data_IF_662751852630
#
_entry.id   IF_662751852630
#
_cell.length_a   1.000
_cell.length_b   1.000
_cell.length_c   1.000
_cell.angle_alpha   90.00
_cell.angle_beta   90.00
_cell.angle_gamma   90.00
#
_symmetry.space_group_name_H-M   'P 1'
#
loop_
_entity.id
_entity.type
_entity.pdbx_description
1 polymer ?
#
# COMPACT_ATOMS: atom_id res chain seq x y z
N UNK A 1 12.31 5.87 22.32
CA UNK A 1 12.87 4.99 21.07
C UNK A 1 13.15 5.33 20.66
N UNK A 2 13.31 6.31 19.71
CA UNK A 2 13.78 6.53 18.18
C UNK A 2 15.97 7.13 18.82
N UNK A 3 15.63 8.11 20.15
CA UNK A 3 17.20 8.08 20.18
C UNK A 3 18.03 6.92 20.91
N UNK A 4 17.56 5.61 20.82
CA UNK A 4 17.82 4.43 21.70
C UNK A 4 18.21 3.56 19.95
N UNK A 5 17.02 3.81 19.12
CA UNK A 5 17.07 3.02 17.24
C UNK A 5 18.50 4.06 17.01
N UNK A 6 18.34 5.24 17.09
CA UNK A 6 19.29 6.02 15.89
C UNK A 6 20.33 5.90 16.72
N UNK A 7 21.19 5.63 18.00
CA UNK A 7 22.08 5.54 18.54
C UNK A 7 23.01 4.17 18.46
N UNK A 8 21.98 3.07 18.22
CA UNK A 8 22.14 2.01 17.54
C UNK A 8 22.22 1.65 16.46
N UNK A 9 21.77 2.23 15.51
CA UNK A 9 22.24 2.08 14.28
C UNK A 9 23.13 2.81 13.65
N UNK A 10 23.51 3.75 14.38
CA UNK A 10 24.80 4.65 14.46
C UNK A 10 26.17 3.72 15.09
N UNK A 11 26.36 3.37 16.04
CA UNK A 11 26.96 2.40 16.41
C UNK A 11 27.32 1.28 16.00
N UNK A 12 26.26 0.69 15.64
CA UNK A 12 26.05 -0.91 14.59
C UNK A 12 26.70 -0.44 12.91
N UNK A 13 25.89 0.06 12.50
CA UNK A 13 26.06 0.31 10.83
C UNK A 13 27.03 0.76 10.74
N UNK A 14 27.76 2.18 11.36
CA UNK A 14 28.52 3.16 10.68
C UNK A 14 30.07 3.10 11.61
N UNK A 15 29.81 2.60 12.78
CA UNK A 15 31.31 2.38 13.32
C UNK A 15 32.04 1.30 14.11
N UNK A 16 31.01 0.28 13.45
CA UNK A 16 31.44 -1.30 13.82
C UNK A 16 32.62 -1.82 12.98
N UNK A 17 33.92 -1.79 13.38
CA UNK A 17 35.14 -2.42 12.66
C UNK A 17 34.69 -4.34 12.63
N UNK A 18 33.49 -4.72 13.22
CA UNK A 18 33.31 -6.32 13.34
C UNK A 18 32.52 -6.74 12.03
N UNK A 19 31.81 -5.68 11.72
CA UNK A 19 30.12 -5.69 10.76
C UNK A 19 31.27 -5.78 9.40
N UNK A 20 31.04 -6.95 8.60
CA UNK A 20 30.99 -7.17 7.46
C UNK A 20 30.00 -6.82 6.16
N UNK A 21 28.79 -6.91 6.38
CA UNK A 21 27.86 -6.35 5.96
C UNK A 21 26.22 -6.43 6.72
N UNK A 22 25.72 -5.56 5.90
CA UNK A 22 23.95 -5.18 7.07
C UNK A 22 23.30 -4.79 5.50
N UNK A 23 22.11 -5.48 5.73
CA UNK A 23 20.53 -4.97 5.02
C UNK A 23 19.65 -4.72 6.24
N UNK A 24 19.32 -3.50 5.98
CA UNK A 24 17.86 -2.81 6.54
C UNK A 24 16.78 -2.74 5.72
N UNK A 25 15.64 -3.01 5.75
CA UNK A 25 14.38 -3.64 5.16
C UNK A 25 13.28 -2.33 5.35
N UNK A 26 12.56 -1.79 5.07
CA UNK A 26 11.39 -1.18 5.61
C UNK A 26 10.35 -0.48 4.27
N UNK A 27 9.19 -0.59 4.33
CA UNK A 27 8.26 0.16 3.54
C UNK A 27 8.50 1.61 3.12
N UNK A 28 9.31 2.38 3.93
CA UNK A 28 9.85 3.91 3.97
C UNK A 28 11.14 3.79 4.48
N UNK A 29 11.76 4.97 3.77
CA UNK A 29 13.02 5.81 4.10
C UNK A 29 13.17 5.71 5.77
N UNK A 30 14.46 4.98 6.03
CA UNK A 30 14.61 5.27 7.48
C UNK A 30 15.01 6.38 8.21
N UNK A 31 15.83 7.25 6.89
CA UNK A 31 15.96 8.36 7.18
C UNK A 31 16.85 9.50 6.51
N UNK A 32 16.24 10.64 6.24
CA UNK A 32 16.76 11.68 5.19
C UNK A 32 18.57 11.71 5.29
N UNK A 33 19.06 11.89 3.74
CA UNK A 33 20.52 12.05 4.27
C UNK A 33 20.63 13.73 5.15
N UNK A 34 21.59 13.19 5.93
CA UNK A 34 21.83 14.88 7.07
C UNK A 34 22.74 14.91 6.34
N UNK A 35 23.34 16.17 6.13
CA UNK A 35 24.64 16.92 5.97
C UNK A 35 25.13 16.47 7.41
N UNK A 36 24.54 16.13 8.54
CA UNK A 36 24.83 16.29 10.18
C UNK A 36 26.04 14.41 10.43
N UNK A 37 26.46 14.03 11.44
CA UNK A 37 27.14 12.97 11.42
C UNK A 37 27.06 11.13 11.87
N UNK A 38 25.34 11.54 11.55
CA UNK A 38 24.48 10.20 11.71
C UNK A 38 24.97 8.96 10.52
N UNK A 39 24.07 7.80 10.67
CA UNK A 39 24.20 7.07 9.72
C UNK A 39 23.79 7.40 8.10
N UNK A 40 24.50 7.70 7.54
CA UNK A 40 24.56 8.18 6.27
C UNK A 40 24.76 7.81 5.05
N UNK A 41 25.18 6.40 5.24
CA UNK A 41 26.17 5.95 4.25
C UNK A 41 25.05 4.35 3.52
N UNK A 42 23.94 4.98 3.16
CA UNK A 42 22.89 3.90 2.72
C UNK A 42 22.99 3.72 1.45
N UNK A 43 23.53 2.57 0.93
CA UNK A 43 23.07 2.28 -0.91
C UNK A 43 21.13 1.99 -0.66
N UNK A 44 20.48 2.50 -1.69
CA UNK A 44 18.98 2.34 -1.05
C UNK A 44 18.70 2.20 -2.34
N UNK A 45 18.08 0.49 -2.06
CA UNK A 45 17.03 -0.33 -3.57
C UNK A 45 15.68 -0.20 -3.12
N UNK A 46 15.07 0.50 -4.17
CA UNK A 46 13.42 1.09 -3.92
C UNK A 46 13.14 -0.27 -4.73
N UNK A 47 11.51 0.07 -4.53
CA UNK A 47 10.71 -0.81 -5.56
C UNK A 47 10.93 -0.57 -7.27
N UNK A 48 11.45 0.64 -7.35
CA UNK A 48 11.96 1.08 -8.98
C UNK A 48 13.39 0.48 -9.65
N UNK A 49 14.25 0.00 -8.61
CA UNK A 49 15.53 -0.33 -9.45
C UNK A 49 15.13 -1.67 -9.62
N UNK A 50 15.86 -1.54 -10.97
CA UNK A 50 15.96 -2.73 -11.64
C UNK A 50 16.55 -4.01 -10.50
N UNK A 51 17.69 -3.58 -10.25
CA UNK A 51 18.40 -4.65 -9.45
C UNK A 51 17.98 -4.88 -8.05
N UNK A 52 18.01 -6.53 -8.29
CA UNK A 52 16.91 -7.36 -7.67
C UNK A 52 15.52 -7.35 -7.88
N UNK A 53 14.97 -7.03 -8.65
CA UNK A 53 13.32 -6.75 -9.45
C UNK A 53 12.68 -7.97 -8.85
N UNK A 54 13.60 -9.27 -9.42
CA UNK A 54 12.69 -10.75 -9.17
C UNK A 54 12.71 -10.79 -7.88
N UNK A 55 13.27 -10.56 -6.77
CA UNK A 55 13.51 -10.99 -5.57
C UNK A 55 12.71 -10.16 -4.63
N UNK A 56 12.02 -9.39 -5.08
CA UNK A 56 10.77 -8.67 -4.15
C UNK A 56 9.62 -9.61 -3.94
N UNK A 57 8.98 -10.49 -4.70
CA UNK A 57 8.25 -11.28 -4.94
C UNK A 57 8.76 -12.90 -5.64
N UNK A 58 7.33 -13.36 -5.72
CA UNK A 58 7.92 -14.74 -6.61
C UNK A 58 7.03 -14.35 -7.97
N UNK A 59 7.95 -14.37 -9.01
CA UNK A 59 8.14 -14.58 -10.53
C UNK A 59 6.62 -15.58 -11.09
N UNK A 60 6.75 -15.62 -12.47
CA UNK A 60 5.36 -16.61 -12.76
C UNK A 60 6.19 -17.58 -13.31
N UNK A 61 7.35 -17.51 -13.39
CA UNK A 61 8.03 -18.98 -13.31
C UNK A 61 7.74 -19.81 -12.24
N UNK A 62 8.37 -19.44 -11.06
CA UNK A 62 7.76 -20.14 -9.17
C UNK A 62 6.93 -20.49 -9.54
N UNK A 63 5.71 -19.25 -9.61
CA UNK A 63 4.29 -20.12 -9.31
C UNK A 63 3.71 -21.33 -10.18
N UNK A 64 4.11 -20.89 -11.20
CA UNK A 64 3.89 -21.59 -12.19
C UNK A 64 4.74 -23.31 -11.76
N UNK A 65 5.37 -23.17 -11.08
CA UNK A 65 6.93 -24.52 -10.82
C UNK A 65 6.20 -25.09 -9.43
N UNK A 66 5.69 -23.64 -8.34
CA UNK A 66 4.80 -24.75 -7.07
C UNK A 66 3.43 -25.15 -7.29
N UNK A 67 2.98 -24.48 -8.30
CA UNK A 67 1.31 -25.08 -8.62
C UNK A 67 1.68 -26.59 -9.58
N UNK A 68 2.51 -26.39 -10.28
CA UNK A 68 2.82 -27.85 -10.81
C UNK A 68 3.23 -28.88 -9.87
N UNK A 69 4.12 -28.76 -8.93
CA UNK A 69 4.65 -29.30 -7.99
C UNK A 69 3.78 -30.10 -6.94
N UNK A 70 2.47 -29.73 -6.52
CA UNK A 70 1.58 -29.58 -5.89
C UNK A 70 0.02 -30.06 -6.46
N UNK A 71 0.33 -30.41 -7.87
CA UNK A 71 -0.97 -30.70 -8.84
C UNK A 71 -2.04 -29.76 -8.52
N UNK A 72 -2.06 -28.31 -8.16
CA UNK A 72 -2.54 -27.44 -8.62
C UNK A 72 -2.62 -26.68 -9.56
N UNK A 73 -2.07 -26.95 -10.68
CA UNK A 73 -2.07 -26.45 -12.10
C UNK A 73 -3.50 -25.43 -12.72
N UNK A 74 -4.17 -26.11 -12.49
CA UNK A 74 -5.45 -26.18 -12.81
C UNK A 74 -6.11 -24.71 -12.00
N UNK A 75 -5.48 -23.91 -11.00
CA UNK A 75 -6.23 -22.87 -10.90
C UNK A 75 -4.75 -21.66 -10.74
N UNK A 76 -4.17 -21.75 -11.93
CA UNK A 76 -3.14 -21.08 -12.16
C UNK A 76 -3.55 -19.34 -12.62
N UNK A 77 -4.79 -19.34 -13.45
CA UNK A 77 -5.26 -18.30 -14.12
C UNK A 77 -6.21 -17.48 -12.66
N UNK A 78 -6.55 -18.34 -11.68
CA UNK A 78 -7.12 -17.79 -9.76
C UNK A 78 -5.79 -16.81 -9.65
N UNK A 79 -4.91 -17.61 -9.66
CA UNK A 79 -3.62 -17.10 -8.73
C UNK A 79 -3.02 -15.96 -9.45
N UNK A 80 -2.99 -15.90 -10.68
CA UNK A 80 -2.75 -15.01 -11.60
C UNK A 80 -3.75 -13.70 -11.30
N UNK A 81 -5.02 -13.74 -11.54
CA UNK A 81 -5.94 -12.52 -11.28
C UNK A 81 -5.57 -12.04 -10.08
N UNK A 82 -5.70 -12.64 -8.37
CA UNK A 82 -5.81 -12.71 -7.32
C UNK A 82 -4.53 -11.59 -6.86
N UNK A 83 -2.97 -12.12 -7.22
CA UNK A 83 -2.26 -12.46 -6.73
C UNK A 83 -1.11 -11.30 -7.32
N UNK A 84 -1.12 -11.80 -8.80
CA UNK A 84 -0.31 -11.34 -9.84
C UNK A 84 -0.13 -9.59 -9.60
N UNK A 85 0.81 -9.21 -11.01
CA UNK A 85 0.63 -7.72 -11.24
C UNK A 85 1.25 -6.63 -10.55
N UNK A 86 2.19 -6.78 -9.69
CA UNK A 86 3.32 -5.99 -8.95
C UNK A 86 4.43 -5.85 -9.89
N UNK A 87 4.72 -4.43 -10.15
CA UNK A 87 6.03 -4.37 -11.10
C UNK A 87 6.94 -3.66 -10.37
N UNK A 88 7.91 -4.37 -10.31
CA UNK A 88 9.21 -3.99 -9.32
C UNK A 88 10.40 -3.77 -10.29
N UNK A 89 10.79 -2.49 -10.50
CA UNK A 89 12.09 -2.70 -11.74
C UNK A 89 11.06 -2.84 -13.14
N UNK A 90 11.86 -3.77 -13.53
CA UNK A 90 11.41 -4.07 -14.96
C UNK A 90 10.48 -5.60 -14.76
N UNK A 91 10.26 -6.29 -13.72
CA UNK A 91 9.62 -7.38 -13.78
C UNK A 91 8.32 -7.40 -12.67
N UNK A 92 7.57 -7.98 -13.54
CA UNK A 92 5.77 -8.49 -12.82
C UNK A 92 6.10 -9.73 -11.42
N UNK A 93 5.95 -9.46 -10.44
CA UNK A 93 5.62 -10.78 -9.70
C UNK A 93 4.42 -10.60 -8.66
N UNK A 94 4.58 -11.86 -8.22
CA UNK A 94 3.37 -11.82 -7.46
C UNK A 94 3.37 -12.08 -5.64
N UNK A 95 2.62 -11.20 -5.20
CA UNK A 95 2.79 -11.20 -3.36
C UNK A 95 3.13 -12.89 -2.88
N UNK A 96 4.61 -13.01 -2.28
CA UNK A 96 5.23 -14.38 -1.93
C UNK A 96 3.71 -14.93 -1.02
N UNK A 97 3.16 -14.33 0.10
CA UNK A 97 2.58 -14.43 1.12
C UNK A 97 1.10 -15.22 0.66
N UNK A 98 0.44 -14.50 -0.25
CA UNK A 98 -0.85 -14.68 -0.65
C UNK A 98 -0.68 -16.10 -1.43
N UNK A 99 0.11 -16.03 -2.29
CA UNK A 99 0.51 -17.26 -2.96
C UNK A 99 0.54 -18.42 -2.47
N UNK A 100 1.33 -18.58 -1.41
CA UNK A 100 1.71 -19.87 -0.08
C UNK A 100 0.84 -20.11 0.37
N UNK A 101 -0.50 -19.03 0.92
CA UNK A 101 -1.41 -19.17 1.49
C UNK A 101 -2.55 -19.31 1.47
N UNK A 102 -2.93 -19.75 -0.59
CA UNK A 102 -3.75 -20.21 -1.19
C UNK A 102 -3.25 -21.51 -1.79
N UNK A 103 -2.06 -21.87 -1.93
CA UNK A 103 -1.90 -22.86 -2.34
C UNK A 103 -1.95 -23.82 -1.27
N UNK A 104 -1.46 -23.67 0.22
CA UNK A 104 -1.58 -24.06 1.14
C UNK A 104 -2.93 -24.69 1.46
N UNK A 105 -3.95 -23.79 0.92
CA UNK A 105 -5.52 -24.30 1.54
C UNK A 105 -5.93 -24.58 0.74
N UNK A 106 -6.01 -24.66 -0.65
CA UNK A 106 -5.93 -25.76 -1.77
C UNK A 106 -5.78 -27.02 -1.70
N UNK A 107 -4.58 -27.52 -1.41
CA UNK A 107 -3.66 -28.74 -1.15
C UNK A 107 -4.82 -29.22 0.13
N UNK A 108 -5.40 -28.46 1.02
CA UNK A 108 -5.79 -29.27 1.85
C UNK A 108 -7.49 -28.85 1.26
N UNK A 109 -8.12 -28.42 0.46
CA UNK A 109 -9.54 -28.36 0.22
C UNK A 109 -9.34 -28.31 -1.32
N UNK A 110 -9.45 -28.68 -2.20
CA UNK A 110 -9.43 -28.52 -3.75
C UNK A 110 -10.83 -27.48 -4.08
N UNK A 111 -11.66 -26.86 -2.87
CA UNK A 111 -12.97 -26.50 -3.27
C UNK A 111 -12.50 -24.71 -2.99
N UNK A 112 -11.73 -24.90 -2.54
CA UNK A 112 -11.30 -23.38 -1.98
C UNK A 112 -10.99 -21.99 -2.83
N UNK A 113 -11.85 -21.08 -2.37
CA UNK A 113 -11.89 -19.88 -2.96
C UNK A 113 -10.56 -18.89 -2.25
N UNK A 114 -9.74 -18.40 -3.57
CA UNK A 114 -9.03 -17.03 -3.04
C UNK A 114 -9.63 -15.99 -2.26
N UNK A 115 -8.79 -15.79 -1.37
CA UNK A 115 -9.04 -14.63 -0.09
C UNK A 115 -8.09 -13.67 -0.20
N UNK A 116 -8.39 -12.23 0.73
CA UNK A 116 -7.07 -11.57 0.89
C UNK A 116 -6.53 -11.39 1.90
N UNK A 117 -5.40 -12.48 1.83
CA UNK A 117 -4.55 -12.98 2.97
C UNK A 117 -3.45 -11.94 3.14
N UNK A 118 -3.00 -11.08 2.06
CA UNK A 118 -2.08 -9.88 2.73
C UNK A 118 -2.95 -8.74 3.34
N UNK A 119 -4.88 -8.67 2.61
CA UNK A 119 -5.40 -6.88 3.29
C UNK A 119 -5.84 -7.56 4.98
N UNK A 120 -5.22 -8.67 5.21
CA UNK A 120 -5.79 -9.46 6.75
C UNK A 120 -4.33 -9.32 7.79
N UNK A 121 -3.66 -9.07 7.03
CA UNK A 121 -2.16 -8.78 7.96
C UNK A 121 -1.69 -7.55 8.05
N UNK A 122 -2.26 -6.74 6.56
CA UNK A 122 -1.99 -5.36 6.69
C UNK A 122 -2.61 -4.31 7.53
N UNK A 123 -1.90 -3.65 8.42
CA UNK A 123 -2.80 -2.29 8.90
C UNK A 123 -3.17 -1.25 7.77
N UNK A 124 -4.48 -1.50 6.98
CA UNK A 124 -5.24 -1.23 6.42
C UNK A 124 -5.76 0.68 6.78
N UNK A 125 -4.93 1.08 7.90
CA UNK A 125 -5.12 2.41 8.17
C UNK A 125 -4.92 3.42 6.83
N UNK A 126 -4.13 2.98 6.38
CA UNK A 126 -3.33 3.94 5.32
C UNK A 126 -4.49 4.65 4.36
N UNK A 127 -4.91 3.28 3.65
CA UNK A 127 -6.16 3.15 3.02
C UNK A 127 -7.26 4.48 3.28
N UNK A 128 -7.47 3.86 4.65
CA UNK A 128 -9.01 4.77 5.44
C UNK A 128 -8.35 6.02 5.22
N UNK A 129 -7.53 6.59 5.63
CA UNK A 129 -6.69 7.64 5.97
C UNK A 129 -6.52 8.67 4.59
N UNK A 130 -6.53 7.73 3.63
CA UNK A 130 -5.94 8.68 2.05
C UNK A 130 -7.89 8.80 1.99
N UNK A 131 -8.42 8.12 1.54
CA UNK A 131 -9.93 8.61 1.55
C UNK A 131 -10.87 9.03 2.25
N UNK A 132 -10.55 9.26 3.34
CA UNK A 132 -10.76 10.32 4.78
C UNK A 132 -10.07 11.86 4.31
N UNK A 133 -9.24 11.97 2.83
CA UNK A 133 -8.83 12.81 2.94
C UNK A 133 -9.04 13.29 1.56
N UNK A 134 -9.16 12.68 1.11
CA UNK A 134 -9.44 12.70 -0.77
C UNK A 134 -10.19 14.05 -1.02
N UNK A 135 -9.81 14.77 -1.87
CA UNK A 135 -10.39 15.78 -2.64
C UNK A 135 -11.10 15.59 -3.92
N UNK A 136 -12.21 16.19 -4.57
CA UNK A 136 -12.87 15.78 -5.45
C UNK A 136 -12.07 15.61 -6.45
N UNK A 137 -10.78 15.43 -6.97
CA UNK A 137 -9.92 15.17 -8.12
C UNK A 137 -9.03 14.02 -7.48
N UNK A 138 -9.44 13.68 -6.41
CA UNK A 138 -8.79 12.50 -5.69
C UNK A 138 -9.66 11.51 -5.31
N UNK A 139 -10.88 11.35 -5.29
CA UNK A 139 -12.34 10.99 -5.40
C UNK A 139 -12.36 10.85 -7.12
N UNK A 140 -12.32 11.10 -7.84
CA UNK A 140 -12.39 10.82 -9.35
C UNK A 140 -11.02 9.70 -9.65
N UNK A 141 -9.97 9.96 -9.01
CA UNK A 141 -8.56 9.36 -9.31
C UNK A 141 -8.99 8.15 -8.93
N UNK A 142 -9.13 7.53 -7.54
CA UNK A 142 -9.88 6.92 -6.86
C UNK A 142 -10.86 5.78 -7.11
N UNK A 143 -12.03 6.43 -8.44
CA UNK A 143 -13.05 5.48 -9.15
C UNK A 143 -12.24 4.92 -10.60
N UNK A 144 -10.98 6.28 -11.33
CA UNK A 144 -10.69 5.75 -12.04
C UNK A 144 -9.92 4.24 -11.97
N UNK A 145 -9.09 4.41 -10.55
CA UNK A 145 -8.33 3.05 -10.05
C UNK A 145 -9.24 1.91 -10.04
N UNK A 146 -10.28 1.91 -9.55
CA UNK A 146 -11.06 0.97 -9.60
C UNK A 146 -12.16 0.14 -10.34
N UNK A 147 -12.15 1.35 -11.69
CA UNK A 147 -12.51 0.77 -13.00
C UNK A 147 -11.66 -0.22 -13.80
N UNK A 148 -9.63 -0.18 -13.20
CA UNK A 148 -9.48 -0.72 -13.23
C UNK A 148 -8.37 -0.12 -14.57
N UNK A 149 -8.72 1.38 -14.28
CA UNK A 149 -7.73 2.92 -15.22
C UNK A 149 -6.49 3.02 -14.32
N UNK A 150 -5.54 3.67 -14.97
CA UNK A 150 -4.07 4.22 -14.35
C UNK A 150 -4.44 5.90 -13.99
N UNK A 151 -3.66 6.14 -12.75
CA UNK A 151 -3.47 7.19 -12.92
C UNK A 151 -2.12 8.30 -12.81
N UNK A 152 -1.57 8.98 -13.18
CA UNK A 152 -0.40 9.62 -13.13
C UNK A 152 -0.29 10.59 -11.86
N UNK A 153 0.51 9.92 -11.25
CA UNK A 153 1.46 10.86 -9.71
C UNK A 153 2.95 11.02 -9.84
N UNK A 154 3.16 12.01 -9.21
CA UNK A 154 4.43 12.24 -8.78
C UNK A 154 5.19 11.16 -7.67
N UNK A 155 6.32 10.74 -7.73
CA UNK A 155 6.35 9.97 -6.43
C UNK A 155 7.97 10.17 -6.28
N UNK A 156 8.15 10.52 -4.82
CA UNK A 156 9.63 10.80 -4.33
C UNK A 156 9.61 9.82 -3.32
N UNK A 157 10.62 8.87 -3.72
CA UNK A 157 11.59 7.45 -2.48
C UNK A 157 12.18 8.46 -1.14
N UNK A 158 12.20 9.64 -1.15
CA UNK A 158 12.37 10.20 -0.06
C UNK A 158 12.03 10.05 0.85
N UNK A 159 10.56 10.34 0.85
CA UNK A 159 9.62 9.91 1.92
C UNK A 159 9.80 9.66 2.88
N UNK A 160 10.25 10.17 4.64
CA UNK A 160 9.90 9.56 5.48
C UNK A 160 9.06 9.09 6.50
N UNK A 161 8.53 8.32 7.50
CA UNK A 161 7.53 8.37 8.38
C UNK A 161 6.78 9.71 9.09
N UNK A 162 7.64 10.79 9.46
CA UNK A 162 7.59 11.91 9.58
C UNK A 162 6.83 12.69 8.78
N UNK A 163 6.70 12.42 7.98
CA UNK A 163 5.62 13.75 6.68
C UNK A 163 4.77 12.61 5.81
N UNK A 164 5.09 11.06 6.72
CA UNK A 164 3.52 10.55 5.51
C UNK A 164 1.80 11.03 5.55
N UNK A 165 1.88 12.08 6.97
CA UNK A 165 0.30 12.58 6.82
C UNK A 165 0.67 13.67 6.73
N UNK A 166 1.70 14.53 6.13
CA UNK A 166 1.99 16.18 5.70
C UNK A 166 0.86 16.56 4.56
N UNK A 167 1.23 15.98 3.29
CA UNK A 167 0.29 16.21 2.08
C UNK A 167 -0.45 14.65 1.06
N UNK A 168 -1.65 15.60 0.96
CA UNK A 168 -2.30 13.91 -0.19
C UNK A 168 -1.28 13.44 -1.15
N UNK A 169 -0.28 13.80 -1.75
CA UNK A 169 1.16 13.31 -2.69
C UNK A 169 1.58 12.81 -1.82
N UNK A 170 2.15 12.22 -0.22
CA UNK A 170 2.37 11.66 0.45
C UNK A 170 2.41 10.73 1.23
N UNK A 171 -0.02 10.72 0.67
CA UNK A 171 -0.24 9.11 0.80
C UNK A 171 -0.14 8.88 -0.63
N UNK A 172 0.20 9.15 -1.70
CA UNK A 172 0.33 8.63 -3.04
C UNK A 172 1.40 7.69 -2.53
N UNK A 173 2.55 8.47 -2.30
CA UNK A 173 4.02 8.16 -2.51
C UNK A 173 3.56 6.74 -1.03
N UNK A 174 2.90 6.30 -0.59
CA UNK A 174 2.63 5.37 0.86
C UNK A 174 2.14 4.85 0.23
N UNK A 175 1.03 4.69 -0.59
CA UNK A 175 0.20 3.83 -1.21
C UNK A 175 1.15 3.32 -2.19
N UNK A 176 2.07 3.28 -3.10
CA UNK A 176 3.00 2.78 -4.05
C UNK A 176 4.01 2.20 -3.61
N UNK A 177 4.39 2.68 -2.32
CA UNK A 177 5.95 1.95 -1.85
C UNK A 177 5.32 0.69 -0.72
N UNK A 178 4.42 0.83 -0.81
CA UNK A 178 3.83 -0.12 0.22
C UNK A 178 2.80 -1.49 -0.52
N UNK A 179 3.11 -1.19 -1.42
CA UNK A 179 2.13 -1.77 -2.79
C UNK A 179 0.46 -2.23 -2.46
N UNK A 180 -0.17 -1.11 -2.16
CA UNK A 180 -1.09 -0.39 -2.69
C UNK A 180 -1.39 -0.30 -3.98
N UNK A 181 -0.97 0.42 -4.66
CA UNK A 181 -0.02 0.97 -6.30
C UNK A 181 0.83 0.27 -6.70
N UNK A 182 0.87 -0.05 -7.69
CA UNK A 182 2.24 -0.49 -8.59
C UNK A 182 2.29 0.44 -10.04
N UNK A 183 3.56 0.65 -10.53
CA UNK A 183 3.88 1.43 -11.50
C UNK A 183 2.95 0.28 -12.85
N UNK A 184 2.86 1.12 -13.71
CA UNK A 184 2.70 0.89 -15.16
C UNK A 184 3.03 1.84 -16.30
N UNK A 185 4.80 1.88 -15.97
CA UNK A 185 5.46 2.72 -16.94
C UNK A 185 5.77 3.96 -16.32
N UNK A 186 6.97 4.54 -16.87
CA UNK A 186 7.08 6.24 -16.27
C UNK A 186 6.35 6.62 -17.53
N UNK A 187 5.99 8.35 -17.05
CA UNK A 187 5.96 9.26 -18.14
C UNK A 187 6.70 10.46 -18.03
N UNK A 188 7.43 10.75 -17.14
CA UNK A 188 8.36 11.75 -17.07
C UNK A 188 8.78 11.35 -15.71
N UNK A 189 10.30 12.61 -15.71
CA UNK A 189 11.09 12.49 -14.45
C UNK A 189 10.41 12.70 -13.28
N UNK A 190 10.22 11.60 -12.67
CA UNK A 190 9.15 10.92 -11.29
C UNK A 190 8.21 11.46 -11.42
N UNK A 191 7.43 11.13 -12.60
CA UNK A 191 5.95 10.68 -12.96
C UNK A 191 5.56 9.25 -13.39
N UNK A 192 4.80 8.31 -12.46
CA UNK A 192 4.43 7.23 -13.17
C UNK A 192 3.28 7.36 -13.07
N UNK A 193 2.51 6.14 -13.86
CA UNK A 193 1.15 5.47 -14.07
C UNK A 193 1.17 4.49 -13.40
N UNK A 194 0.17 4.81 -12.28
CA UNK A 194 -0.20 4.02 -11.08
C UNK A 194 -1.41 2.98 -11.48
N UNK A 195 -1.42 2.17 -11.08
CA UNK A 195 -2.84 1.05 -10.61
C UNK A 195 -2.75 0.21 -9.92
N UNK A 196 -3.91 -0.13 -9.25
CA UNK A 196 -4.29 -1.34 -8.45
C UNK A 196 -3.27 -2.37 -9.21
N UNK A 197 -2.53 -3.79 -8.40
CA UNK A 197 -1.83 -4.42 -8.93
C UNK A 197 -2.57 -5.58 -9.39
N UNK A 198 -3.77 -5.89 -8.36
CA UNK A 198 -4.64 -7.41 -8.95
C UNK A 198 -6.37 -7.33 -7.74
N UNK A 199 -6.65 -8.38 -8.05
CA UNK A 199 -7.98 -8.33 -7.55
C UNK A 199 -8.55 -8.16 -6.04
N UNK A 200 -7.61 -8.75 -5.36
CA UNK A 200 -7.42 -8.73 -3.85
C UNK A 200 -7.19 -7.35 -3.38
N UNK A 201 -6.39 -6.56 -3.76
CA UNK A 201 -6.29 -4.97 -3.42
C UNK A 201 -7.34 -4.16 -3.73
N UNK A 202 -7.58 -4.38 -5.10
CA UNK A 202 -8.94 -4.11 -5.37
C UNK A 202 -10.30 -3.96 -4.44
N UNK A 203 -9.98 -5.58 -4.45
CA UNK A 203 -11.66 -5.76 -3.23
C UNK A 203 -11.52 -5.19 -1.69
N UNK A 204 -10.27 -4.72 -1.52
CA UNK A 204 -9.99 -3.98 -0.38
C UNK A 204 -10.39 -2.87 -0.60
N UNK A 205 -9.54 -2.21 -1.31
CA UNK A 205 -10.19 -0.99 -2.07
C UNK A 205 -11.33 -0.79 -1.92
N UNK A 206 -12.53 -1.35 -2.57
CA UNK A 206 -14.13 -1.32 -2.62
C UNK A 206 -14.49 -1.64 -1.36
N UNK A 207 -13.92 -2.47 -0.23
CA UNK A 207 -14.16 -2.68 1.01
C UNK A 207 -14.40 -1.47 1.47
N UNK A 208 -13.17 -0.84 2.37
CA UNK A 208 -12.74 0.62 2.69
C UNK A 208 -13.56 1.53 2.17
N UNK A 209 -13.72 1.97 1.01
CA UNK A 209 -14.93 3.07 0.53
C UNK A 209 -16.14 2.73 0.95
N UNK A 210 -16.24 1.06 1.17
CA UNK A 210 -17.95 0.81 1.17
C UNK A 210 -18.12 1.63 2.82
N UNK A 211 -17.33 0.80 3.65
CA UNK A 211 -17.19 1.05 5.31
C UNK A 211 -17.42 2.76 5.48
N UNK A 212 -16.25 3.30 4.49
CA UNK A 212 -16.11 4.77 4.58
C UNK A 212 -17.52 5.62 4.83
N UNK A 213 -18.11 5.08 3.61
CA UNK A 213 -19.35 5.65 3.06
C UNK A 213 -20.64 5.49 3.91
N UNK A 214 -20.63 4.30 4.46
CA UNK A 214 -21.29 4.10 5.40
C UNK A 214 -21.95 4.77 7.33
N UNK A 215 -20.48 5.16 7.48
CA UNK A 215 -19.68 5.97 8.49
C UNK A 215 -20.61 7.24 8.34
N UNK A 216 -20.01 7.75 6.90
CA UNK A 216 -20.07 8.99 6.78
C UNK A 216 -21.51 9.44 6.67
N UNK A 217 -22.37 8.66 5.79
CA UNK A 217 -24.03 8.58 5.58
C UNK A 217 -24.15 8.55 7.20
N UNK A 218 -24.30 7.76 8.52
CA UNK A 218 -25.02 7.45 9.56
C UNK A 218 -24.64 8.70 10.36
N UNK A 219 -23.09 9.53 9.77
CA UNK A 219 -23.21 10.31 10.94
C UNK A 219 -23.61 11.68 10.13
N UNK A 220 -24.17 11.66 8.83
CA UNK A 220 -24.90 12.85 8.14
C UNK A 220 -26.31 12.50 8.23
N UNK A 221 -26.65 11.73 8.19
CA UNK A 221 -28.37 11.18 8.97
C UNK A 221 -28.29 11.81 10.11
N UNK A 222 -27.50 11.46 11.22
CA UNK A 222 -27.63 12.22 12.96
C UNK A 222 -27.43 13.44 12.71
N UNK A 223 -26.56 14.07 12.13
CA UNK A 223 -26.35 15.89 11.95
C UNK A 223 -27.59 15.84 11.48
N UNK A 224 -28.52 15.57 10.22
CA UNK A 224 -29.52 16.42 9.34
C UNK A 224 -30.47 16.13 10.57
N UNK A 225 -30.99 14.58 11.13
CA UNK A 225 -32.04 15.04 11.73
C UNK A 225 -31.87 15.46 12.98
N UNK A 226 -30.52 15.60 13.77
CA UNK A 226 -30.09 16.59 15.46
C UNK A 226 -30.60 17.94 14.53
N UNK A 227 -30.29 18.62 13.48
CA UNK A 227 -30.62 19.80 12.53
C UNK A 227 -32.03 19.60 12.49
N UNK A 228 -32.70 18.77 12.25
CA UNK A 228 -34.20 18.87 11.82
C UNK A 228 -35.18 19.11 13.41
N UNK A 229 -34.08 18.44 14.62
CA UNK A 229 -35.08 18.57 15.92
C UNK A 229 -34.50 19.92 16.58
N UNK A 230 -33.67 19.92 16.45
CA UNK A 230 -32.82 21.48 16.88
C UNK A 230 -34.23 22.83 16.40
N UNK A 231 -34.50 22.09 14.74
CA UNK A 231 -35.27 23.65 14.29
C UNK A 231 -36.90 22.96 14.77
N UNK A 232 -36.85 21.95 15.16
CA UNK A 232 -38.67 21.63 15.60
C UNK A 232 -38.83 22.29 17.21
N UNK A 233 -37.55 22.01 17.83
CA UNK A 233 -37.61 22.87 19.26
C UNK A 233 -37.29 24.14 19.74
N UNK A 234 -36.96 24.59 18.71
CA UNK A 234 -37.30 25.80 18.98
C UNK A 234 -35.70 26.70 19.83
N UNK A 235 -34.43 25.57 19.74
CA UNK A 235 -33.58 25.77 20.46
C UNK A 235 -32.39 25.88 19.52
N UNK A 236 -32.16 27.15 18.71
CA UNK A 236 -30.99 27.52 17.97
C UNK A 236 -29.43 27.47 18.58
N UNK A 237 -29.20 26.53 19.48
CA UNK A 237 -27.54 26.93 19.48
C UNK A 237 -26.93 26.02 18.33
N UNK A 238 -25.75 26.49 18.06
CA UNK A 238 -25.05 26.97 17.15
C UNK A 238 -24.64 25.35 16.37
N UNK A 239 -25.46 24.68 15.84
CA UNK A 239 -25.07 23.91 15.26
C UNK A 239 -23.68 24.35 13.80
N UNK A 240 -22.94 24.30 14.15
CA UNK A 240 -22.11 25.01 13.15
C UNK A 240 -21.89 23.55 11.95
N UNK A 241 -22.65 23.80 10.79
CA UNK A 241 -22.23 22.98 9.48
C UNK A 241 -21.43 23.77 8.74
N UNK A 242 -20.19 22.71 8.91
CA UNK A 242 -18.82 23.54 8.32
C UNK A 242 -19.17 22.52 7.20
N UNK A 243 -19.04 23.04 5.70
CA UNK A 243 -19.45 22.34 4.16
C UNK A 243 -17.95 22.02 4.12
#
# INVERSE_FOLDING_TARGET
MVSLIRNMFGNVLKTNSNLYFAVLTGCLRIAKESIFTGLNNFEVLSVLDVQYDEYFGFTDTEVQDMLNYYDLSGHYTEVKEWYDGYQFGNTEVYCPWDVICYCKKLYADPNTKPEDYWSNTSGNAIVRRFINRADSQTKNDIERLIAGETVTKEIHQELTYNELDSSIENLWNVLFTTGYLTQKGKTAENQFRLKIPNLGVKNLFIKQIREWFRQTSRQDGDTLNQFCNAFSEQNPAPATVTF
#
